data_IF_919382581033
#
_entry.id   IF_919382581033
#
_cell.length_a   1.000
_cell.length_b   1.000
_cell.length_c   1.000
_cell.angle_alpha   90.00
_cell.angle_beta   90.00
_cell.angle_gamma   90.00
#
_symmetry.space_group_name_H-M   'P 1'
#
loop_
_entity.id
_entity.type
_entity.pdbx_description
1 polymer ?
#
# COMPACT_ATOMS: atom_id res chain seq x y z
N UNK A 1 -9.47 -27.49 -20.15
CA UNK A 1 -10.34 -26.95 -18.82
C UNK A 1 -9.29 -26.79 -18.33
N UNK A 2 -8.36 -27.45 -17.82
CA UNK A 2 -7.51 -27.23 -16.48
C UNK A 2 -6.53 -26.07 -16.26
N UNK A 3 -6.13 -25.58 -17.74
CA UNK A 3 -5.93 -24.52 -17.83
C UNK A 3 -6.75 -23.13 -17.53
N UNK A 4 -8.07 -23.18 -17.76
CA UNK A 4 -8.59 -22.07 -17.94
C UNK A 4 -8.77 -22.18 -16.18
N UNK A 5 -9.36 -22.78 -15.50
CA UNK A 5 -9.19 -22.88 -13.99
C UNK A 5 -8.03 -22.61 -13.35
N UNK A 6 -7.20 -23.58 -13.89
CA UNK A 6 -5.51 -22.54 -13.11
C UNK A 6 -5.31 -21.09 -13.52
N UNK A 7 -5.48 -20.92 -14.59
CA UNK A 7 -5.70 -19.07 -14.59
C UNK A 7 -6.71 -18.30 -13.90
N UNK A 8 -8.02 -18.69 -13.67
CA UNK A 8 -9.36 -18.34 -13.06
C UNK A 8 -8.77 -18.24 -11.31
N UNK A 9 -8.37 -19.63 -10.66
CA UNK A 9 -7.51 -19.39 -9.67
C UNK A 9 -6.88 -18.68 -9.16
N UNK A 10 -5.83 -18.34 -10.27
CA UNK A 10 -4.65 -17.44 -10.55
C UNK A 10 -5.03 -15.89 -10.10
N UNK A 11 -5.78 -15.70 -10.96
CA UNK A 11 -6.94 -14.42 -11.00
C UNK A 11 -7.72 -14.30 -9.47
N UNK A 12 -7.94 -15.13 -9.42
CA UNK A 12 -9.08 -15.22 -7.60
C UNK A 12 -8.09 -14.76 -6.86
N UNK A 13 -7.20 -15.41 -6.62
CA UNK A 13 -5.93 -15.06 -5.38
C UNK A 13 -5.57 -13.15 -5.50
N UNK A 14 -4.94 -13.25 -7.07
CA UNK A 14 -4.49 -11.98 -7.11
C UNK A 14 -5.52 -10.93 -6.79
N UNK A 15 -7.69 -10.96 -6.67
CA UNK A 15 -8.31 -10.32 -6.40
C UNK A 15 -8.62 -10.59 -5.28
N UNK A 16 -8.18 -11.23 -4.25
CA UNK A 16 -8.77 -11.53 -2.52
C UNK A 16 -7.43 -11.01 -1.96
N UNK A 17 -6.57 -10.76 -2.76
CA UNK A 17 -5.55 -9.71 -1.85
C UNK A 17 -5.63 -8.31 -2.14
N UNK A 18 -7.05 -7.96 -2.74
CA UNK A 18 -7.12 -6.52 -3.01
C UNK A 18 -7.59 -5.91 -1.89
N UNK A 19 -8.55 -6.56 -0.90
CA UNK A 19 -8.77 -5.90 0.04
C UNK A 19 -8.38 -5.63 1.17
N UNK A 20 -7.09 -5.91 1.71
CA UNK A 20 -6.73 -5.49 2.93
C UNK A 20 -5.78 -4.09 3.00
N UNK A 21 -5.96 -3.18 3.37
CA UNK A 21 -4.63 -2.45 4.10
C UNK A 21 -4.12 -2.69 5.24
N UNK A 22 -2.70 -3.19 4.76
CA UNK A 22 -1.75 -3.66 5.48
C UNK A 22 -0.91 -2.87 6.57
N UNK A 23 -0.60 -1.37 5.72
CA UNK A 23 0.00 -0.23 6.17
C UNK A 23 -0.42 0.80 5.79
N UNK A 24 0.17 1.96 6.92
CA UNK A 24 -0.10 3.26 7.11
C UNK A 24 1.03 3.76 6.23
N UNK A 25 1.35 4.89 5.15
CA UNK A 25 2.50 5.03 4.75
C UNK A 25 2.24 6.74 5.28
N UNK A 26 2.92 7.58 6.09
CA UNK A 26 2.93 8.62 6.24
C UNK A 26 3.95 9.52 5.27
N UNK A 27 3.54 10.42 4.86
CA UNK A 27 4.40 11.52 3.70
C UNK A 27 4.92 12.65 4.81
N UNK A 28 6.45 12.41 4.14
CA UNK A 28 7.02 14.12 4.78
C UNK A 28 6.34 15.36 3.75
N UNK A 29 6.30 16.09 5.10
CA UNK A 29 5.66 17.40 4.83
C UNK A 29 7.11 18.38 4.37
N UNK A 30 7.30 19.66 3.32
CA UNK A 30 5.67 19.68 2.21
C UNK A 30 5.17 18.74 1.36
N UNK A 31 3.89 17.72 1.22
CA UNK A 31 4.06 17.05 0.27
C UNK A 31 2.83 17.40 -1.26
N UNK A 32 3.37 17.27 -2.24
CA UNK A 32 3.54 17.87 -3.78
C UNK A 32 2.31 16.82 -3.73
N UNK A 33 1.08 16.76 -5.35
CA UNK A 33 0.87 15.94 -6.14
C UNK A 33 1.77 14.70 -6.57
N UNK A 34 2.70 15.44 -7.06
CA UNK A 34 4.28 14.48 -7.63
C UNK A 34 4.62 13.45 -5.97
N UNK A 35 4.68 14.34 -5.15
CA UNK A 35 4.66 12.77 -4.38
C UNK A 35 4.00 11.82 -4.35
N UNK A 36 2.39 11.97 -3.86
CA UNK A 36 1.49 10.91 -4.24
C UNK A 36 1.70 9.95 -5.40
N UNK A 37 2.03 10.69 -6.68
CA UNK A 37 2.10 9.76 -7.74
C UNK A 37 3.38 8.76 -7.20
N UNK A 38 4.36 9.46 -7.04
CA UNK A 38 5.80 8.42 -7.15
C UNK A 38 5.48 7.84 -6.13
N UNK A 39 4.76 8.26 -4.66
CA UNK A 39 4.60 6.99 -3.59
C UNK A 39 3.54 5.67 -4.40
N UNK A 40 2.63 6.04 -4.85
CA UNK A 40 1.79 4.75 -5.40
C UNK A 40 2.51 4.33 -6.68
N UNK A 41 3.30 4.73 -7.32
CA UNK A 41 4.11 3.89 -8.29
C UNK A 41 5.35 3.39 -8.06
N UNK A 42 5.68 3.76 -6.78
CA UNK A 42 6.63 2.55 -5.54
C UNK A 42 5.58 1.41 -5.32
N UNK A 43 4.69 1.63 -4.50
CA UNK A 43 3.75 1.09 -4.12
C UNK A 43 3.75 -0.44 -5.05
N UNK A 44 2.65 0.34 -6.45
CA UNK A 44 2.28 -0.81 -7.59
C UNK A 44 3.56 -1.32 -8.38
N UNK A 45 5.03 -0.73 -8.09
CA UNK A 45 5.87 -1.44 -8.18
C UNK A 45 6.23 -2.67 -7.66
N UNK A 46 5.43 -2.80 -6.62
CA UNK A 46 6.20 -3.36 -5.58
C UNK A 46 5.44 -4.56 -5.29
N UNK A 47 4.38 -4.70 -6.36
CA UNK A 47 3.11 -5.77 -6.41
C UNK A 47 1.70 -5.05 -4.80
N UNK A 48 2.69 -3.80 -4.29
CA UNK A 48 1.50 -3.88 -3.26
C UNK A 48 0.00 -2.87 -4.24
N UNK A 49 -0.77 -2.19 -3.48
CA UNK A 49 -1.87 -1.48 -3.53
C UNK A 49 -2.60 -0.46 -3.14
N UNK A 50 -2.76 1.24 -2.98
CA UNK A 50 -3.26 1.88 -2.64
C UNK A 50 -4.78 1.73 -2.82
N UNK A 51 -5.32 1.92 -1.53
CA UNK A 51 -6.55 2.18 -1.15
C UNK A 51 -7.07 3.19 -1.17
N UNK A 52 -6.47 4.34 -0.75
CA UNK A 52 -6.98 5.85 -0.16
C UNK A 52 -5.96 6.94 -0.13
N UNK A 53 -5.92 8.01 -0.48
CA UNK A 53 -4.87 8.79 0.00
C UNK A 53 -5.90 10.23 0.70
N UNK A 54 -5.45 10.33 1.99
CA UNK A 54 -5.29 11.75 2.92
C UNK A 54 -4.47 12.61 2.58
N UNK A 55 -5.39 13.77 2.27
CA UNK A 55 -4.96 14.89 1.59
C UNK A 55 -4.98 15.85 2.56
N UNK A 56 -5.56 16.08 3.55
CA UNK A 56 -5.91 17.36 4.42
C UNK A 56 -5.03 17.52 5.23
N UNK A 57 -4.97 17.40 6.87
CA UNK A 57 -4.63 17.61 8.24
C UNK A 57 -3.23 16.54 7.81
N UNK A 58 -3.66 14.84 7.66
CA UNK A 58 -2.83 14.02 8.05
C UNK A 58 -2.56 13.77 6.30
N UNK A 59 -0.87 13.54 5.95
CA UNK A 59 -0.79 13.31 4.73
C UNK A 59 0.16 11.82 4.76
N UNK A 60 -1.13 10.50 4.40
CA UNK A 60 -1.21 9.42 3.99
C UNK A 60 -1.38 8.67 3.20
N UNK A 61 -1.14 7.32 2.90
CA UNK A 61 -1.49 6.76 1.72
C UNK A 61 -1.97 5.31 2.31
N UNK A 62 -2.88 4.90 2.88
CA UNK A 62 -2.75 3.28 3.02
C UNK A 62 -2.92 2.54 2.14
N UNK A 63 -2.32 1.45 2.39
CA UNK A 63 -1.58 0.41 1.30
C UNK A 63 -1.54 -0.79 1.60
N UNK A 64 -1.93 -1.63 0.84
CA UNK A 64 -1.06 -3.58 0.61
C UNK A 64 -0.05 -3.01 0.27
N UNK A 65 1.11 -3.83 0.96
CA UNK A 65 2.38 -4.21 0.38
C UNK A 65 2.80 -5.96 0.77
N UNK A 66 3.76 -6.29 0.01
CA UNK A 66 4.59 -7.50 0.39
C UNK A 66 5.76 -7.20 1.66
N UNK A 67 5.68 -7.78 2.63
CA UNK A 67 6.14 -7.46 4.04
C UNK A 67 7.62 -7.27 3.40
N UNK A 68 8.18 -8.15 2.44
CA UNK A 68 9.87 -8.43 2.12
C UNK A 68 10.26 -6.48 1.25
N UNK A 69 9.22 -5.91 1.12
CA UNK A 69 9.51 -4.66 0.70
C UNK A 69 9.58 -3.67 1.34
N UNK A 70 8.63 -3.63 3.10
CA UNK A 70 8.50 -2.73 3.60
C UNK A 70 9.89 -1.77 4.35
N UNK A 71 11.13 -2.48 4.36
CA UNK A 71 12.47 -1.90 4.80
C UNK A 71 12.94 -0.36 3.30
N UNK A 72 12.21 -1.38 2.17
CA UNK A 72 12.77 -0.59 0.92
C UNK A 72 11.71 0.74 0.90
N UNK A 73 10.51 0.18 1.25
CA UNK A 73 9.65 1.67 0.94
C UNK A 73 9.65 2.39 1.95
N UNK A 74 10.08 2.19 2.96
CA UNK A 74 10.52 3.28 4.05
C UNK A 74 10.98 4.04 4.12
N UNK A 75 12.49 3.35 3.31
CA UNK A 75 13.51 4.07 2.94
C UNK A 75 13.70 5.38 2.18
N UNK A 76 12.46 5.68 1.10
CA UNK A 76 12.43 6.47 0.69
C UNK A 76 12.21 7.87 1.28
N UNK A 77 12.72 8.67 0.40
CA UNK A 77 13.29 10.33 0.94
C UNK A 77 11.82 10.95 1.30
N UNK A 78 10.48 10.43 0.96
CA UNK A 78 9.23 11.12 0.51
C UNK A 78 8.57 10.51 1.80
N UNK A 79 9.20 9.31 2.57
CA UNK A 79 8.63 8.62 3.61
C UNK A 79 9.07 9.44 5.08
N UNK A 80 8.11 9.79 6.07
CA UNK A 80 7.56 10.15 7.27
C UNK A 80 8.39 8.80 8.03
N UNK A 81 7.00 7.76 7.72
CA UNK A 81 7.23 6.53 8.63
C UNK A 81 5.75 5.47 7.77
N UNK A 82 6.05 4.60 8.35
CA UNK A 82 5.40 3.70 7.33
C UNK A 82 5.44 2.24 8.54
N UNK A 83 4.21 2.02 8.58
CA UNK A 83 2.98 1.43 9.86
C UNK A 83 2.65 0.24 9.73
N UNK A 84 2.19 -0.90 10.54
CA UNK A 84 1.64 -1.96 10.35
C UNK A 84 -0.16 -1.19 10.73
N UNK A 85 -0.85 -1.38 9.80
CA UNK A 85 -3.01 -0.84 10.19
C UNK A 85 -2.81 -1.68 11.18
N UNK A 86 -3.43 -1.56 12.04
CA UNK A 86 -3.84 -2.28 13.86
C UNK A 86 -5.23 -1.87 14.46
N UNK A 87 -5.98 -2.71 14.75
CA UNK A 87 -7.02 -2.84 15.53
C UNK A 87 -6.66 -2.17 16.71
N UNK A 88 -7.78 -1.05 17.25
CA UNK A 88 -7.65 -0.42 18.41
C UNK A 88 -8.46 -0.36 19.41
N UNK A 89 -8.83 -0.89 20.41
CA UNK A 89 -9.83 -1.41 21.51
C UNK A 89 -9.92 0.06 22.62
N UNK A 90 -11.02 -0.08 22.94
CA UNK A 90 -11.59 1.01 23.65
C UNK A 90 -11.82 0.04 25.06
N UNK A 91 -11.37 0.60 25.96
CA UNK A 91 -11.23 0.11 27.68
C UNK A 91 -12.58 0.45 28.40
#
# INVERSE_FOLDING_TARGET
MLKIITFLLFFFVALISAANTDYILALKSPVSDKTYKDARADVESAGGKVTYEFRAAFKAVPISLPSEHVSTLSSKPYVEFLEEDKSVHIA
#
